data_IF_877560406990
#
_entry.id   IF_877560406990
#
_cell.length_a   1.000
_cell.length_b   1.000
_cell.length_c   1.000
_cell.angle_alpha   90.00
_cell.angle_beta   90.00
_cell.angle_gamma   90.00
#
_symmetry.space_group_name_H-M   'P 1'
#
loop_
_entity.id
_entity.type
_entity.pdbx_description
1 polymer ?
#
# COMPACT_ATOMS: atom_id res chain seq x y z
N UNK A 1 -35.98 -28.78 40.34
CA UNK A 1 -35.14 -29.22 38.60
C UNK A 1 -34.91 -27.62 38.27
N UNK A 2 -33.58 -27.52 38.35
CA UNK A 2 -33.34 -25.75 37.75
C UNK A 2 -33.10 -26.19 36.29
N UNK A 3 -34.17 -25.64 35.57
CA UNK A 3 -33.49 -26.03 33.73
C UNK A 3 -32.71 -24.24 33.47
N UNK A 4 -31.47 -24.59 33.47
CA UNK A 4 -30.88 -23.42 32.91
C UNK A 4 -30.56 -23.37 31.51
N UNK A 5 -31.64 -22.78 31.21
CA UNK A 5 -31.58 -22.22 29.57
C UNK A 5 -30.69 -21.53 29.44
N UNK A 6 -29.53 -21.93 28.68
CA UNK A 6 -28.19 -21.52 28.30
C UNK A 6 -28.57 -20.75 27.00
N UNK A 7 -28.98 -19.18 27.21
CA UNK A 7 -29.61 -18.46 26.15
C UNK A 7 -28.12 -18.56 24.85
N UNK A 8 -28.41 -19.07 24.21
CA UNK A 8 -27.31 -19.53 23.18
C UNK A 8 -26.84 -18.00 22.62
N UNK A 9 -25.83 -17.53 22.93
CA UNK A 9 -25.28 -16.47 22.47
C UNK A 9 -25.40 -16.01 21.02
N UNK A 10 -26.28 -15.32 20.49
CA UNK A 10 -26.75 -14.83 19.04
C UNK A 10 -25.37 -14.04 18.79
N UNK A 11 -24.54 -15.73 18.19
CA UNK A 11 -23.21 -15.28 17.22
C UNK A 11 -23.50 -14.68 16.07
N UNK A 12 -23.40 -13.20 15.38
CA UNK A 12 -23.93 -12.55 14.00
C UNK A 12 -22.69 -13.48 13.43
N UNK A 13 -22.88 -14.23 12.35
CA UNK A 13 -22.13 -14.54 11.32
C UNK A 13 -21.60 -13.54 10.47
N UNK A 14 -20.11 -13.81 10.11
CA UNK A 14 -19.34 -12.75 8.98
C UNK A 14 -20.58 -12.94 7.61
N UNK A 15 -20.64 -11.42 7.19
CA UNK A 15 -21.48 -11.42 5.43
C UNK A 15 -20.34 -10.75 5.13
N UNK A 16 -19.97 -11.60 3.82
CA UNK A 16 -19.10 -11.39 2.67
C UNK A 16 -18.92 -10.01 2.32
N UNK A 17 -19.99 -9.60 2.14
CA UNK A 17 -20.43 -7.97 1.85
C UNK A 17 -19.49 -7.21 3.03
N UNK A 18 -19.33 -7.25 4.18
CA UNK A 18 -19.05 -6.48 5.05
C UNK A 18 -17.13 -6.50 4.23
N UNK A 19 -16.74 -7.60 3.50
CA UNK A 19 -15.11 -7.28 3.06
C UNK A 19 -15.46 -5.73 2.20
N UNK A 20 -15.87 -5.70 1.53
CA UNK A 20 -15.91 -4.43 0.65
C UNK A 20 -16.31 -3.44 1.59
N UNK A 21 -17.70 -3.35 2.26
CA UNK A 21 -17.80 -1.95 2.80
C UNK A 21 -17.04 -1.59 4.04
N UNK A 22 -16.34 -2.56 4.46
CA UNK A 22 -15.48 -2.27 5.62
C UNK A 22 -13.68 -2.28 5.34
N UNK A 23 -13.28 -2.94 4.52
CA UNK A 23 -12.07 -2.91 4.45
C UNK A 23 -11.67 -4.35 4.98
N UNK A 24 -12.26 -5.59 4.75
CA UNK A 24 -11.95 -6.70 5.32
C UNK A 24 -11.77 -7.82 4.79
N UNK A 25 -10.91 -8.58 5.33
CA UNK A 25 -10.41 -10.33 5.36
C UNK A 25 -10.72 -10.91 5.80
N UNK A 26 -11.04 -12.12 5.23
CA UNK A 26 -11.16 -13.30 6.15
C UNK A 26 -10.37 -13.95 5.94
N UNK A 27 -9.76 -14.06 7.21
CA UNK A 27 -8.04 -14.66 8.10
C UNK A 27 -8.21 -15.97 7.98
N UNK A 28 -8.98 -16.54 8.67
CA UNK A 28 -9.42 -18.01 8.64
C UNK A 28 -10.45 -18.43 8.64
N UNK A 29 -11.06 -19.81 8.10
CA UNK A 29 -12.45 -20.43 8.09
C UNK A 29 -12.01 -21.27 8.90
N UNK A 30 -13.25 -22.13 9.57
CA UNK A 30 -13.47 -23.54 9.78
C UNK A 30 -13.80 -24.33 8.99
N UNK A 31 -13.97 -25.57 9.29
CA UNK A 31 -13.96 -27.01 8.57
C UNK A 31 -15.28 -26.91 7.60
N UNK A 32 -16.25 -26.22 8.35
CA UNK A 32 -17.54 -25.65 7.80
C UNK A 32 -17.27 -24.51 6.29
N UNK A 33 -16.34 -24.25 6.22
CA UNK A 33 -16.29 -23.07 5.17
C UNK A 33 -16.33 -21.43 6.41
N UNK A 34 -17.20 -21.12 7.25
CA UNK A 34 -17.41 -20.27 8.43
C UNK A 34 -16.48 -19.09 8.53
N UNK A 35 -16.13 -17.66 8.85
CA UNK A 35 -15.21 -17.07 8.96
C UNK A 35 -15.12 -17.47 10.77
N UNK A 36 -14.35 -17.77 10.72
CA UNK A 36 -13.92 -17.71 12.15
C UNK A 36 -12.73 -16.54 12.67
N UNK A 37 -12.41 -15.71 11.48
CA UNK A 37 -11.68 -14.49 12.20
C UNK A 37 -11.42 -13.32 10.62
N UNK A 38 -11.86 -12.02 10.62
CA UNK A 38 -11.06 -11.20 9.77
C UNK A 38 -10.63 -10.52 10.54
N UNK A 39 -9.51 -9.88 9.38
CA UNK A 39 -8.39 -8.67 9.52
C UNK A 39 -8.84 -7.54 8.89
N UNK A 40 -8.44 -6.09 9.78
CA UNK A 40 -8.98 -4.98 9.10
C UNK A 40 -7.34 -5.24 7.68
N UNK A 41 -7.95 -4.96 6.55
CA UNK A 41 -6.91 -4.47 5.73
C UNK A 41 -6.23 -3.44 5.47
N UNK A 42 -6.76 -1.90 6.05
CA UNK A 42 -6.31 -1.08 6.27
C UNK A 42 -4.66 -1.56 7.10
N UNK A 43 -4.58 -1.92 8.52
CA UNK A 43 -3.99 -2.18 9.45
C UNK A 43 -2.85 -2.90 8.24
N UNK A 44 -3.31 -4.03 7.75
CA UNK A 44 -2.38 -4.93 6.92
C UNK A 44 -1.60 -3.87 5.75
N UNK A 45 -2.54 -3.43 5.02
CA UNK A 45 -1.76 -2.30 3.79
C UNK A 45 -0.85 -0.94 4.56
N UNK A 46 -1.15 -0.30 5.44
CA UNK A 46 -0.86 0.71 5.97
C UNK A 46 -0.69 1.23 7.65
N UNK A 47 -0.86 0.05 7.86
CA UNK A 47 -0.48 0.25 9.73
C UNK A 47 -1.34 1.44 10.39
N UNK A 48 -1.34 1.67 11.57
CA UNK A 48 -2.17 2.79 11.97
C UNK A 48 -1.31 3.54 11.45
N UNK A 49 -2.00 4.74 11.38
CA UNK A 49 -2.30 6.33 11.03
C UNK A 49 -1.49 6.87 12.63
N UNK A 50 -0.66 7.77 11.81
CA UNK A 50 -0.40 8.53 13.25
C UNK A 50 -0.72 9.75 13.29
N UNK A 51 -1.20 10.47 14.75
CA UNK A 51 -1.92 11.22 15.40
C UNK A 51 -1.04 12.23 15.21
N UNK A 52 -1.31 14.09 15.14
CA UNK A 52 -0.35 14.63 14.71
C UNK A 52 0.17 15.50 15.50
N UNK A 53 1.24 15.46 15.88
CA UNK A 53 2.06 15.66 16.93
C UNK A 53 2.96 14.18 18.00
N UNK A 54 2.54 12.99 17.30
CA UNK A 54 3.10 12.31 17.70
C UNK A 54 4.35 11.43 17.46
N UNK A 55 5.69 11.32 18.15
CA UNK A 55 7.38 11.18 17.85
C UNK A 55 6.85 9.53 16.91
N UNK A 56 7.65 10.21 15.60
CA UNK A 56 7.99 9.08 14.55
C UNK A 56 8.72 7.64 15.28
N UNK A 57 8.14 7.21 15.86
CA UNK A 57 8.76 5.43 16.53
C UNK A 57 8.02 4.64 14.94
N UNK A 58 9.14 3.59 15.23
CA UNK A 58 9.25 2.42 14.16
C UNK A 58 7.93 1.34 14.18
N UNK A 59 7.16 1.70 12.94
CA UNK A 59 5.72 1.59 12.42
C UNK A 59 5.29 -0.50 13.10
N UNK A 60 5.79 -0.73 14.55
CA UNK A 60 5.02 -1.77 14.60
C UNK A 60 3.43 -1.78 14.71
N UNK A 61 2.77 -1.83 13.91
CA UNK A 61 1.20 -1.83 13.82
C UNK A 61 0.77 -3.23 14.01
N UNK A 62 0.05 -3.68 14.89
CA UNK A 62 -0.78 -4.59 15.45
C UNK A 62 -1.62 -4.92 14.51
N UNK A 63 -1.99 -5.82 12.85
CA UNK A 63 -2.91 -6.32 12.82
C UNK A 63 -4.77 -6.47 13.51
N UNK A 64 -5.37 -5.40 13.54
CA UNK A 64 -6.59 -5.29 13.82
C UNK A 64 -7.24 -6.69 13.45
N UNK A 65 -7.35 -8.10 14.15
CA UNK A 65 -8.38 -9.08 14.03
C UNK A 65 -9.53 -9.26 14.50
N UNK A 66 -10.75 -9.67 14.23
CA UNK A 66 -11.95 -9.51 14.78
C UNK A 66 -12.63 -10.82 14.56
N UNK A 67 -13.36 -11.80 15.45
CA UNK A 67 -13.97 -12.71 16.05
C UNK A 67 -15.40 -12.24 15.96
N UNK A 68 -15.88 -13.43 15.96
CA UNK A 68 -17.86 -13.35 16.07
C UNK A 68 -17.83 -13.27 17.17
N UNK A 69 -18.80 -11.68 18.12
CA UNK A 69 -20.04 -11.66 16.97
C UNK A 69 -19.37 -10.57 15.89
N UNK A 70 -19.90 -10.70 14.59
CA UNK A 70 -19.45 -10.06 13.81
C UNK A 70 -19.91 -8.33 13.30
N UNK A 71 -19.95 -7.70 14.32
CA UNK A 71 -21.07 -6.07 14.22
C UNK A 71 -19.96 -5.12 13.61
N UNK A 72 -20.90 -4.73 12.90
CA UNK A 72 -20.42 -3.65 11.63
C UNK A 72 -19.83 -2.45 12.59
N UNK A 73 -20.41 -2.14 13.45
CA UNK A 73 -20.14 -0.95 14.56
C UNK A 73 -18.28 -0.95 14.83
N UNK A 74 -18.59 -2.04 15.22
CA UNK A 74 -16.31 -2.93 15.60
C UNK A 74 -15.66 -1.90 14.86
N UNK A 75 -16.19 -2.66 13.43
CA UNK A 75 -15.58 -2.19 11.80
C UNK A 75 -15.13 -0.26 11.96
N UNK A 76 -16.47 0.11 11.88
CA UNK A 76 -16.62 1.54 11.56
C UNK A 76 -15.96 2.13 13.07
N UNK A 77 -15.66 2.02 14.01
CA UNK A 77 -15.68 2.30 15.32
C UNK A 77 -13.25 2.38 15.21
N UNK A 78 -13.15 1.16 14.57
CA UNK A 78 -11.71 0.86 14.36
C UNK A 78 -10.93 1.58 13.27
N UNK A 79 -11.84 1.62 12.04
CA UNK A 79 -11.93 2.43 10.92
C UNK A 79 -11.22 3.90 11.28
N UNK A 80 -12.15 4.38 12.01
CA UNK A 80 -12.33 5.97 12.65
C UNK A 80 -11.42 6.26 13.31
N UNK A 81 -10.81 5.55 13.86
CA UNK A 81 -10.18 5.48 14.68
C UNK A 81 -8.05 5.35 14.87
N UNK A 82 -7.97 4.49 13.94
CA UNK A 82 -6.68 3.91 13.67
C UNK A 82 -6.92 4.50 11.99
N UNK A 83 -7.74 4.50 11.50
CA UNK A 83 -7.61 4.69 9.96
C UNK A 83 -8.30 5.84 9.12
N UNK A 84 -7.81 7.05 10.24
CA UNK A 84 -9.07 8.37 9.62
C UNK A 84 -8.58 9.11 8.54
N UNK A 85 -8.07 9.01 7.94
CA UNK A 85 -7.70 9.51 6.43
C UNK A 85 -8.18 8.63 5.52
N UNK A 86 -7.18 7.58 5.53
CA UNK A 86 -7.44 6.39 4.38
C UNK A 86 -8.77 5.72 4.52
N UNK A 87 -9.63 5.39 5.54
CA UNK A 87 -11.13 5.33 5.65
C UNK A 87 -12.16 6.51 5.38
N UNK A 88 -11.77 7.56 5.39
CA UNK A 88 -12.40 8.45 4.83
C UNK A 88 -12.57 8.48 2.79
N UNK A 89 -11.40 8.27 2.49
CA UNK A 89 -10.82 7.98 1.00
C UNK A 89 -11.90 7.04 0.43
N UNK A 90 -11.48 5.57 1.24
CA UNK A 90 -11.89 4.40 1.01
C UNK A 90 -13.69 4.82 1.39
N UNK A 91 -14.18 5.52 1.74
CA UNK A 91 -15.57 6.09 1.89
C UNK A 91 -16.53 6.27 0.48
N UNK A 92 -15.85 7.48 0.45
CA UNK A 92 -15.77 8.36 -0.86
C UNK A 92 -15.88 7.51 -2.46
N UNK A 93 -15.09 6.14 -2.47
CA UNK A 93 -14.96 5.52 -3.07
C UNK A 93 -16.41 4.39 -3.82
N UNK A 94 -16.23 4.56 -5.05
CA UNK A 94 -17.46 3.63 -5.75
C UNK A 94 -17.23 1.86 -5.46
N UNK A 95 -18.39 1.27 -5.29
CA UNK A 95 -18.29 -0.03 -5.07
C UNK A 95 -17.01 -0.91 -6.12
N UNK A 96 -17.24 -0.68 -6.99
CA UNK A 96 -15.93 -1.15 -7.67
C UNK A 96 -14.59 -0.45 -7.79
N UNK A 97 -14.31 1.05 -7.64
CA UNK A 97 -12.62 1.24 -6.73
C UNK A 97 -12.35 0.52 -5.63
N UNK A 98 -13.62 0.62 -4.66
CA UNK A 98 -12.99 -0.59 -3.55
C UNK A 98 -12.74 -2.04 -3.66
N UNK A 99 -13.27 -2.25 -5.07
CA UNK A 99 -12.84 -3.90 -4.74
C UNK A 99 -10.89 -3.95 -5.37
N UNK A 100 -10.64 -2.58 -5.87
CA UNK A 100 -9.27 -2.68 -6.38
C UNK A 100 -8.14 -1.89 -5.29
N UNK A 101 -8.74 -1.27 -4.56
CA UNK A 101 -8.35 -0.10 -3.73
C UNK A 101 -7.38 -0.19 -2.97
N UNK A 102 -6.94 -2.21 -2.66
CA UNK A 102 -5.97 -2.83 -1.94
C UNK A 102 -5.15 -3.53 -3.07
N UNK A 103 -5.44 -3.62 -4.58
CA UNK A 103 -5.00 -4.43 -5.38
C UNK A 103 -3.26 -4.16 -5.45
N UNK A 104 -2.81 -2.44 -5.00
CA UNK A 104 -1.36 -1.93 -5.34
C UNK A 104 -0.97 -1.98 -4.00
N UNK A 105 0.62 -2.54 -3.58
CA UNK A 105 1.19 -1.99 -2.44
C UNK A 105 1.75 -0.85 -2.50
N UNK A 106 1.44 -0.58 -0.93
CA UNK A 106 1.23 1.26 -0.65
C UNK A 106 2.31 1.68 -1.23
N UNK A 107 1.77 3.11 -1.86
CA UNK A 107 2.51 3.78 -2.18
C UNK A 107 2.41 4.86 -1.34
N UNK A 108 3.70 5.61 -0.88
CA UNK A 108 3.43 6.41 0.10
C UNK A 108 2.86 7.71 -0.84
N UNK A 109 1.69 7.93 -1.43
CA UNK A 109 1.59 9.16 -2.27
C UNK A 109 -0.06 9.71 -1.57
N UNK A 110 0.41 10.53 -0.85
CA UNK A 110 -0.60 11.73 0.11
C UNK A 110 -1.08 12.33 -1.55
N UNK A 111 -2.09 11.97 -2.10
CA UNK A 111 -2.77 12.86 -3.04
C UNK A 111 -3.57 13.86 -2.21
N UNK A 112 -3.40 15.15 -2.59
CA UNK A 112 -4.39 16.30 -1.90
C UNK A 112 -5.07 16.39 -3.26
N UNK A 113 -6.85 16.34 -2.99
CA UNK A 113 -7.73 16.62 -4.05
C UNK A 113 -7.58 18.13 -4.22
N UNK A 114 -7.64 18.27 -5.54
CA UNK A 114 -7.66 19.89 -6.18
C UNK A 114 -9.16 20.06 -5.80
N UNK A 115 -9.63 21.15 -5.85
CA UNK A 115 -10.71 21.94 -5.95
C UNK A 115 -10.16 23.36 -6.25
N UNK A 116 -11.21 24.00 -7.30
CA UNK A 116 -11.01 24.84 -7.93
C UNK A 116 -11.34 26.55 -7.36
N UNK A 117 -10.03 27.09 -8.12
CA UNK A 117 -10.12 28.82 -8.20
C UNK A 117 -11.11 29.72 -7.30
N UNK A 118 -10.31 30.25 -6.59
CA UNK A 118 -10.91 32.16 -6.50
C UNK A 118 -9.74 33.04 -6.26
N UNK A 119 -9.68 34.01 -7.15
CA UNK A 119 -8.68 34.59 -7.15
C UNK A 119 -8.30 35.84 -5.68
N UNK A 120 -7.22 36.28 -5.07
CA UNK A 120 -6.66 38.11 -4.98
C UNK A 120 -5.44 38.05 -4.44
N UNK A 121 -4.62 38.96 -5.14
CA UNK A 121 -3.84 39.43 -4.59
C UNK A 121 -3.78 40.32 -3.01
N UNK A 122 -3.08 40.82 -2.10
CA UNK A 122 -1.54 41.33 -2.44
C UNK A 122 -0.62 41.05 -1.13
N UNK A 123 0.63 40.35 -0.90
CA UNK A 123 1.36 40.95 0.47
C UNK A 123 3.33 40.63 0.81
N UNK A 124 3.67 41.53 0.49
CA UNK A 124 5.76 41.07 0.55
C UNK A 124 5.28 40.77 1.78
N UNK A 125 6.15 39.50 2.71
CA UNK A 125 7.74 40.11 3.13
C UNK A 125 8.61 39.51 3.16
N UNK A 126 9.45 39.83 3.70
CA UNK A 126 11.03 39.25 3.67
C UNK A 126 11.21 37.93 5.08
N UNK A 127 11.76 37.21 4.20
CA UNK A 127 12.98 36.34 5.60
C UNK A 127 13.22 35.12 5.15
N UNK A 128 14.05 34.07 4.77
CA UNK A 128 14.75 32.77 5.48
C UNK A 128 16.08 33.91 5.82
N UNK A 129 17.46 32.88 6.74
CA UNK A 129 16.96 31.74 7.07
C UNK A 129 17.23 30.89 8.25
N UNK A 130 17.11 29.65 8.29
CA UNK A 130 18.07 28.53 9.25
C UNK A 130 17.43 27.09 8.90
N UNK A 131 17.98 26.22 8.04
CA UNK A 131 17.61 25.04 8.02
C UNK A 131 18.22 24.33 9.49
N UNK A 132 18.25 23.30 9.96
CA UNK A 132 18.87 22.32 10.18
C UNK A 132 18.66 21.07 9.69
N UNK A 133 19.30 20.23 8.91
CA UNK A 133 20.04 19.23 8.63
C UNK A 133 19.08 17.95 8.39
N UNK A 134 19.02 17.96 7.02
CA UNK A 134 18.25 16.23 6.44
C UNK A 134 19.01 15.49 6.75
N UNK A 135 18.49 14.46 7.78
CA UNK A 135 19.09 13.16 7.95
C UNK A 135 17.93 12.14 7.11
N UNK A 136 18.31 12.19 5.90
CA UNK A 136 17.83 10.67 4.87
C UNK A 136 18.85 10.95 4.10
N UNK A 137 19.52 9.54 4.01
CA UNK A 137 20.62 8.91 3.24
C UNK A 137 21.07 7.56 3.18
N UNK A 138 21.18 6.88 4.20
CA UNK A 138 21.59 5.43 4.90
C UNK A 138 20.80 4.36 4.14
N UNK A 139 19.72 4.23 4.53
CA UNK A 139 18.49 3.49 4.44
C UNK A 139 18.23 3.09 3.12
N UNK A 140 18.82 3.95 2.31
CA UNK A 140 17.53 3.70 0.53
C UNK A 140 18.38 3.32 0.13
N UNK A 141 19.98 3.71 0.61
CA UNK A 141 21.14 3.56 -0.11
C UNK A 141 21.85 1.82 -0.06
N UNK A 142 21.06 1.94 1.18
CA UNK A 142 21.31 0.01 1.42
C UNK A 142 20.27 -0.95 0.94
N UNK A 143 19.24 -0.28 0.46
CA UNK A 143 18.19 -1.06 0.03
C UNK A 143 19.05 -1.37 -1.66
N UNK A 144 19.15 -0.35 -2.59
CA UNK A 144 19.97 -0.28 -3.79
C UNK A 144 21.37 -1.26 -3.57
N UNK A 145 22.09 -0.86 -2.83
CA UNK A 145 23.51 -2.16 -2.77
C UNK A 145 22.52 -3.46 -2.42
N UNK A 146 21.61 -3.67 -1.23
CA UNK A 146 21.28 -5.20 -1.54
C UNK A 146 20.40 -5.69 -2.36
N UNK A 147 20.12 -5.00 -3.54
CA UNK A 147 19.35 -5.43 -4.86
C UNK A 147 20.23 -5.37 -5.99
N UNK A 148 21.70 -4.83 -5.98
CA UNK A 148 22.16 -4.79 -6.99
C UNK A 148 23.08 -5.69 -6.30
N UNK A 149 23.74 -6.47 -5.17
CA UNK A 149 24.21 -8.03 -4.79
C UNK A 149 23.59 -8.71 -5.04
N UNK A 150 22.43 -8.73 -4.99
CA UNK A 150 21.58 -10.12 -5.53
C UNK A 150 21.09 -10.24 -7.20
N UNK A 151 21.20 -9.20 -7.77
CA UNK A 151 21.33 -9.12 -9.25
C UNK A 151 22.48 -9.53 -9.71
N UNK A 152 23.50 -9.90 -9.02
CA UNK A 152 24.36 -10.02 -9.21
C UNK A 152 24.78 -11.90 -9.50
N UNK A 153 24.05 -12.54 -8.81
CA UNK A 153 23.71 -14.07 -8.90
C UNK A 153 22.59 -14.40 -10.02
N UNK A 154 22.03 -13.28 -10.70
CA UNK A 154 21.15 -13.32 -11.94
C UNK A 154 21.84 -13.16 -13.23
N UNK A 155 23.63 -13.01 -13.29
CA UNK A 155 24.43 -12.44 -14.20
C UNK A 155 24.31 -13.18 -15.43
N UNK A 156 23.96 -14.56 -15.38
CA UNK A 156 24.09 -15.61 -16.57
C UNK A 156 23.26 -15.58 -17.16
N UNK A 157 21.72 -15.28 -15.91
CA UNK A 157 20.40 -15.34 -16.96
C UNK A 157 20.00 -13.98 -17.60
N UNK A 158 20.66 -12.92 -17.26
CA UNK A 158 20.26 -11.70 -18.08
C UNK A 158 21.34 -11.14 -19.07
N UNK A 159 22.07 -12.13 -19.58
CA UNK A 159 22.95 -11.66 -20.35
C UNK A 159 23.40 -10.11 -20.50
N UNK A 160 23.37 -10.01 -21.36
CA UNK A 160 23.14 -8.33 -22.18
C UNK A 160 22.63 -7.65 -21.30
N UNK A 161 21.63 -7.90 -20.83
CA UNK A 161 20.52 -6.86 -20.04
C UNK A 161 21.26 -6.73 -18.60
N UNK A 162 22.13 -7.35 -18.07
CA UNK A 162 22.39 -7.33 -16.43
C UNK A 162 22.78 -6.13 -16.37
N UNK A 163 23.33 -5.30 -17.14
CA UNK A 163 23.77 -3.74 -16.90
C UNK A 163 22.22 -2.89 -16.74
N UNK A 164 21.82 -3.35 -17.40
CA UNK A 164 20.13 -2.48 -17.86
C UNK A 164 19.30 -2.79 -16.30
N UNK A 165 19.46 -4.22 -15.87
CA UNK A 165 18.85 -4.18 -14.41
C UNK A 165 19.78 -3.88 -13.47
N UNK A 166 21.06 -3.32 -13.48
CA UNK A 166 21.83 -2.79 -12.45
C UNK A 166 21.28 -1.25 -12.38
N UNK A 167 21.26 -0.60 -13.50
CA UNK A 167 21.16 0.19 -13.34
C UNK A 167 19.63 0.89 -13.37
N UNK A 168 18.35 -0.24 -13.80
CA UNK A 168 17.17 -0.05 -13.05
C UNK A 168 16.71 -0.12 -11.23
N UNK A 169 17.95 -0.79 -10.82
CA UNK A 169 18.07 -1.14 -9.24
C UNK A 169 18.64 -0.29 -8.62
N UNK A 170 19.48 0.93 -9.57
CA UNK A 170 20.50 1.85 -8.79
C UNK A 170 18.74 3.06 -8.13
N UNK A 171 17.48 2.98 -8.85
CA UNK A 171 16.67 3.82 -8.51
C UNK A 171 16.13 2.92 -7.24
N UNK A 172 15.80 3.20 -5.94
CA UNK A 172 15.15 2.84 -4.92
C UNK A 172 13.88 1.96 -4.96
N UNK A 173 12.77 2.25 -5.45
CA UNK A 173 11.94 2.05 -5.51
C UNK A 173 11.42 1.05 -6.38
N UNK A 174 12.33 0.82 -7.50
CA UNK A 174 12.88 -0.16 -8.47
C UNK A 174 13.55 -1.33 -7.14
N UNK A 175 14.98 -1.18 -6.66
CA UNK A 175 15.16 -2.42 -5.90
C UNK A 175 14.43 -2.24 -4.48
N UNK A 176 13.66 -1.92 -3.98
CA UNK A 176 12.40 -2.26 -3.14
C UNK A 176 11.84 -3.17 -3.55
N UNK A 177 11.32 -2.71 -4.84
CA UNK A 177 10.56 -3.65 -5.48
C UNK A 177 10.67 -5.26 -5.77
N UNK A 178 12.24 -5.00 -6.60
CA UNK A 178 13.65 -5.97 -6.48
C UNK A 178 13.13 -7.43 -5.42
N UNK A 179 13.34 -6.62 -4.32
CA UNK A 179 13.63 -7.64 -2.96
C UNK A 179 12.52 -8.45 -2.80
N UNK A 180 11.44 -7.63 -3.12
CA UNK A 180 9.99 -8.27 -2.79
C UNK A 180 9.62 -9.54 -3.43
N UNK A 181 10.18 -9.52 -4.61
CA UNK A 181 9.87 -11.16 -5.59
C UNK A 181 10.50 -12.08 -4.69
N UNK A 182 9.60 -13.28 -5.43
CA UNK A 182 10.50 -14.33 -4.14
C UNK A 182 12.04 -14.45 -5.41
N UNK A 183 12.74 -15.15 -4.71
CA UNK A 183 13.98 -15.74 -5.30
C UNK A 183 14.02 -15.78 -7.28
N UNK A 184 13.04 -16.92 -7.44
CA UNK A 184 12.82 -17.71 -8.03
C UNK A 184 12.16 -16.68 -9.43
N UNK A 185 11.35 -16.07 -9.07
CA UNK A 185 10.92 -15.13 -9.86
C UNK A 185 11.27 -13.86 -10.74
N UNK A 186 11.99 -13.19 -9.75
CA UNK A 186 13.28 -12.07 -9.96
C UNK A 186 13.65 -12.32 -11.41
N UNK A 187 14.30 -13.37 -12.01
CA UNK A 187 14.89 -12.95 -13.66
C UNK A 187 13.64 -12.57 -14.57
N UNK A 188 12.53 -13.50 -14.27
CA UNK A 188 11.63 -13.03 -15.19
C UNK A 188 10.77 -11.55 -14.76
N UNK A 189 10.69 -11.05 -13.33
CA UNK A 189 10.61 -9.73 -13.22
C UNK A 189 11.39 -8.86 -13.93
N UNK A 190 12.79 -9.12 -14.00
CA UNK A 190 13.51 -8.22 -14.29
C UNK A 190 13.82 -8.38 -16.18
N UNK A 191 13.22 -8.94 -16.30
CA UNK A 191 12.87 -8.93 -17.82
C UNK A 191 11.81 -8.71 -18.39
N UNK A 192 10.55 -8.62 -17.64
CA UNK A 192 9.54 -7.64 -17.92
C UNK A 192 9.61 -6.76 -17.71
N UNK A 193 10.51 -6.05 -16.29
CA UNK A 193 10.40 -4.57 -16.49
C UNK A 193 11.10 -3.72 -17.45
N UNK A 194 12.28 -4.72 -18.00
CA UNK A 194 12.74 -4.22 -19.02
C UNK A 194 12.08 -4.15 -20.18
N UNK A 195 11.29 -4.91 -20.64
CA UNK A 195 11.09 -4.91 -21.72
C UNK A 195 9.88 -3.62 -21.83
N UNK A 196 9.19 -3.26 -20.80
CA UNK A 196 8.05 -1.82 -20.75
C UNK A 196 9.07 -0.85 -21.19
N UNK A 197 10.33 -0.38 -20.75
CA UNK A 197 11.33 0.87 -20.85
C UNK A 197 11.44 0.94 -21.97
N UNK A 198 11.90 -0.08 -22.79
CA UNK A 198 12.08 -0.18 -24.28
C UNK A 198 10.92 0.46 -25.43
N UNK A 199 9.26 -0.37 -24.32
CA UNK A 199 8.32 0.27 -25.45
C UNK A 199 7.86 1.29 -25.67
N UNK A 200 8.44 2.36 -23.83
CA UNK A 200 7.97 4.04 -23.67
C UNK A 200 8.85 4.56 -24.84
N UNK A 201 10.32 4.19 -24.87
CA UNK A 201 11.00 4.89 -26.17
C UNK A 201 10.60 4.79 -27.39
N UNK A 202 9.31 3.80 -27.75
CA UNK A 202 9.17 3.33 -29.07
C UNK A 202 8.22 4.59 -29.69
N UNK A 203 7.34 5.40 -28.91
CA UNK A 203 5.94 5.72 -29.13
C UNK A 203 6.02 7.38 -29.33
N UNK A 204 7.71 8.31 -29.38
CA UNK A 204 7.60 9.04 -29.49
C UNK A 204 8.24 9.48 -31.10
N UNK A 205 7.88 9.17 -31.65
CA UNK A 205 8.22 9.08 -33.26
C UNK A 205 7.39 8.98 -34.43
N UNK A 206 6.04 9.31 -34.25
CA UNK A 206 5.55 9.96 -35.54
C UNK A 206 4.63 11.01 -35.77
N UNK A 207 5.69 12.15 -36.61
CA UNK A 207 5.53 13.36 -37.02
C UNK A 207 3.87 12.59 -38.20
N UNK A 208 2.74 13.30 -38.20
CA UNK A 208 2.40 13.83 -39.39
C UNK A 208 2.45 14.46 -40.73
N UNK A 209 2.55 13.92 -41.46
CA UNK A 209 3.37 14.08 -43.00
C UNK A 209 1.65 15.43 -43.06
N UNK A 210 1.62 16.32 -43.28
CA UNK A 210 1.05 17.11 -43.79
C UNK A 210 1.05 16.53 -45.63
N UNK A 211 -0.06 17.17 -45.91
CA UNK A 211 -0.38 17.14 -47.36
C UNK A 211 -1.87 18.37 -47.23
#
# INVERSE_FOLDING_TARGET
MGDTSKQALRTTPFQEKHGVMYGLHVRSRDSKGEAVSVQCRFCVHFGREERQGATLRKKLTTVKVFVPPYRPENYRHHNATQHPKVWAQYQALSPEEKLIFFASPPSPTIVQPCAALSNNTVGEDSGNPIAPARTHHDGDMDLAKEACAQVQALKDVLEDRYFNAVDLLTDPSAARAFLVVAPVDRAGWLQWKLAQHQLASSTTGVKPVSI
#
